data_IF_955353654527
#
_entry.id   IF_955353654527
#
_cell.length_a   1.000
_cell.length_b   1.000
_cell.length_c   1.000
_cell.angle_alpha   90.00
_cell.angle_beta   90.00
_cell.angle_gamma   90.00
#
_symmetry.space_group_name_H-M   'P 1'
#
loop_
_entity.id
_entity.type
_entity.pdbx_description
1 polymer ?
#
# COMPACT_ATOMS: atom_id res chain seq x y z
N UNK A 1 -24.52 11.72 -4.83
CA UNK A 1 -25.39 11.45 -3.59
C UNK A 1 -23.67 10.90 -2.46
N UNK A 2 -24.30 11.32 -1.13
CA UNK A 2 -23.19 10.62 -0.57
C UNK A 2 -23.35 9.33 0.45
N UNK A 3 -22.20 8.28 0.55
CA UNK A 3 -22.68 7.29 0.58
C UNK A 3 -23.29 6.99 2.49
N UNK A 4 -23.60 5.92 2.63
CA UNK A 4 -24.23 5.97 3.94
C UNK A 4 -22.93 4.76 4.85
N UNK A 5 -22.89 4.82 6.10
CA UNK A 5 -21.95 4.25 6.59
C UNK A 5 -21.96 2.33 6.63
N UNK A 6 -22.83 2.57 6.14
CA UNK A 6 -23.25 0.84 6.02
C UNK A 6 -22.31 0.49 4.67
N UNK A 7 -23.00 1.16 3.54
CA UNK A 7 -22.55 1.06 2.31
C UNK A 7 -20.84 1.18 2.60
N UNK A 8 -20.36 1.85 2.70
CA UNK A 8 -18.65 1.89 2.67
C UNK A 8 -17.99 1.29 3.58
N UNK A 9 -18.27 1.02 4.73
CA UNK A 9 -17.94 -0.62 5.10
C UNK A 9 -18.42 -1.66 4.67
N UNK A 10 -19.71 -1.86 3.72
CA UNK A 10 -19.60 -3.32 3.03
C UNK A 10 -18.06 -3.19 1.81
N UNK A 11 -18.20 -1.97 1.45
CA UNK A 11 -16.67 -1.63 0.49
C UNK A 11 -15.64 -1.83 1.17
N UNK A 12 -15.42 -1.49 1.45
CA UNK A 12 -14.22 -1.44 3.05
C UNK A 12 -13.26 -2.86 3.06
N UNK A 13 -14.86 -3.75 4.06
CA UNK A 13 -14.75 -4.96 4.09
C UNK A 13 -14.43 -6.09 2.53
N UNK A 14 -14.96 -5.82 1.56
CA UNK A 14 -15.00 -6.57 0.35
C UNK A 14 -13.77 -6.03 -0.60
N UNK A 15 -13.51 -5.08 0.02
CA UNK A 15 -11.92 -4.51 -0.75
C UNK A 15 -10.85 -5.40 -0.17
N UNK A 16 -10.82 -4.95 0.92
CA UNK A 16 -10.01 -5.55 1.96
C UNK A 16 -9.82 -7.60 1.88
N UNK A 17 -11.03 -8.18 1.85
CA UNK A 17 -11.13 -9.75 1.02
C UNK A 17 -10.27 -9.60 -0.17
N UNK A 18 -10.41 -9.08 -1.27
CA UNK A 18 -9.91 -8.73 -2.80
C UNK A 18 -8.76 -8.54 -2.26
N UNK A 19 -7.68 -8.00 -1.89
CA UNK A 19 -6.65 -7.41 -1.27
C UNK A 19 -6.15 -8.48 -0.58
N UNK A 20 -6.44 -9.24 0.16
CA UNK A 20 -6.14 -10.55 1.00
C UNK A 20 -6.02 -11.54 0.35
N UNK A 21 -6.75 -11.98 -0.99
CA UNK A 21 -6.68 -12.65 -1.95
C UNK A 21 -5.57 -12.41 -2.89
N UNK A 22 -4.88 -11.40 -3.23
CA UNK A 22 -4.05 -11.04 -3.88
C UNK A 22 -2.90 -11.41 -2.89
N UNK A 23 -2.71 -11.08 -1.70
CA UNK A 23 -1.53 -11.41 -1.30
C UNK A 23 -1.62 -13.21 -0.80
N UNK A 24 -2.43 -13.54 -0.40
CA UNK A 24 -2.56 -14.97 -0.42
C UNK A 24 -2.31 -15.83 -1.95
N UNK A 25 -2.39 -15.24 -3.08
CA UNK A 25 -2.27 -15.95 -4.00
C UNK A 25 -0.78 -15.76 -4.64
N UNK A 26 0.16 -14.57 -4.52
CA UNK A 26 1.74 -14.00 -4.15
C UNK A 26 1.74 -15.01 -2.94
N UNK A 27 1.63 -15.15 -1.89
CA UNK A 27 2.07 -16.53 -0.83
C UNK A 27 2.49 -17.78 -1.72
N UNK A 28 1.47 -18.42 -2.04
CA UNK A 28 1.27 -19.43 -3.05
C UNK A 28 2.75 -19.71 -3.90
N UNK A 29 2.14 -18.85 -4.50
CA UNK A 29 3.50 -18.83 -5.77
C UNK A 29 4.73 -18.74 -5.49
N UNK A 30 4.75 -18.34 -4.09
CA UNK A 30 6.13 -18.07 -3.70
C UNK A 30 6.60 -19.68 -2.68
N UNK A 31 5.57 -20.43 -2.46
CA UNK A 31 5.40 -21.25 -0.85
C UNK A 31 5.50 -22.86 -1.95
N UNK A 32 4.30 -22.61 -2.92
CA UNK A 32 4.00 -24.20 -3.85
C UNK A 32 4.51 -24.59 -4.79
N UNK A 33 5.12 -25.69 -5.03
CA UNK A 33 6.02 -26.21 -5.68
C UNK A 33 5.30 -25.91 -7.39
N UNK A 34 5.97 -24.82 -8.17
CA UNK A 34 4.82 -24.61 -9.46
C UNK A 34 3.06 -24.70 -9.47
N UNK A 35 2.37 -23.98 -9.41
CA UNK A 35 1.33 -23.90 -9.89
C UNK A 35 1.34 -23.99 -11.34
N UNK A 36 0.72 -25.49 -11.94
CA UNK A 36 0.32 -26.01 -13.24
C UNK A 36 -0.67 -25.12 -14.07
N UNK A 37 -1.70 -24.63 -13.78
CA UNK A 37 -2.79 -24.35 -13.94
C UNK A 37 -2.44 -22.29 -13.46
N UNK A 38 -3.31 -21.90 -14.32
CA UNK A 38 -4.05 -20.40 -13.99
C UNK A 38 -4.89 -20.77 -12.74
N UNK A 39 -6.09 -21.55 -13.11
CA UNK A 39 -7.19 -21.91 -11.95
C UNK A 39 -6.53 -23.17 -10.68
N UNK A 40 -6.45 -21.85 -10.00
CA UNK A 40 -5.85 -22.07 -8.84
C UNK A 40 -6.80 -22.25 -7.26
N UNK A 41 -7.36 -22.51 -6.48
CA UNK A 41 -7.88 -22.23 -5.02
C UNK A 41 -7.49 -20.73 -4.86
N UNK A 42 -6.35 -20.67 -4.82
CA UNK A 42 -6.17 -19.24 -4.45
C UNK A 42 -6.59 -17.78 -5.92
N UNK A 43 -6.15 -18.43 -6.42
CA UNK A 43 -6.85 -17.12 -7.79
C UNK A 43 -8.47 -17.02 -7.38
N UNK A 44 -9.25 -18.09 -7.18
CA UNK A 44 -10.38 -18.39 -6.87
C UNK A 44 -10.53 -17.87 -5.63
N UNK A 45 -10.04 -17.46 -4.53
CA UNK A 45 -10.19 -16.29 -3.15
C UNK A 45 -9.90 -14.94 -3.97
N UNK A 46 -8.98 -14.36 -4.68
CA UNK A 46 -8.95 -13.40 -5.26
C UNK A 46 -10.28 -13.30 -6.40
N UNK A 47 -10.37 -13.54 -7.32
CA UNK A 47 -11.32 -13.25 -8.03
C UNK A 47 -12.76 -13.33 -7.32
N UNK A 48 -12.93 -14.01 -6.93
CA UNK A 48 -14.14 -13.96 -5.62
C UNK A 48 -14.80 -12.89 -4.90
N UNK A 49 -13.23 -12.07 -4.54
CA UNK A 49 -13.72 -10.78 -3.45
C UNK A 49 -13.74 -9.65 -4.70
N UNK A 50 -13.29 -9.75 -5.89
CA UNK A 50 -13.44 -9.01 -6.81
C UNK A 50 -14.68 -8.73 -7.81
N UNK A 51 -15.33 -10.09 -7.87
CA UNK A 51 -16.92 -10.57 -8.51
C UNK A 51 -17.64 -9.84 -7.04
N UNK A 52 -17.29 -9.83 -5.66
CA UNK A 52 -18.34 -9.67 -4.72
C UNK A 52 -18.43 -7.98 -4.87
N UNK A 53 -16.76 -7.33 -4.88
CA UNK A 53 -16.95 -5.52 -4.98
C UNK A 53 -17.90 -5.63 -6.03
N UNK A 54 -17.72 -6.18 -7.10
CA UNK A 54 -18.09 -5.57 -8.61
C UNK A 54 -19.61 -5.90 -8.68
N UNK A 55 -20.31 -7.15 -8.10
CA UNK A 55 -21.64 -7.32 -8.05
C UNK A 55 -22.19 -6.45 -6.97
N UNK A 56 -21.77 -6.20 -5.51
CA UNK A 56 -22.62 -5.44 -4.87
C UNK A 56 -22.88 -3.81 -5.61
N UNK A 57 -21.30 -3.18 -6.15
CA UNK A 57 -21.33 -2.18 -6.64
C UNK A 57 -22.63 -2.30 -7.97
N UNK A 58 -22.46 -2.58 -8.61
CA UNK A 58 -23.36 -3.15 -9.70
C UNK A 58 -25.22 -3.44 -9.54
N UNK A 59 -24.80 -4.08 -8.36
CA UNK A 59 -26.79 -4.22 -8.26
C UNK A 59 -26.81 -3.09 -7.26
N UNK A 60 -26.48 -2.34 -6.66
CA UNK A 60 -26.70 -1.02 -5.97
C UNK A 60 -27.19 0.06 -7.54
N UNK A 61 -26.27 -0.11 -8.49
CA UNK A 61 -26.10 0.85 -9.54
C UNK A 61 -27.35 0.81 -10.79
N UNK A 62 -27.85 -0.58 -10.28
CA UNK A 62 -28.84 -1.12 -11.24
C UNK A 62 -30.00 -0.94 -10.78
N UNK A 63 -30.31 -0.87 -9.14
CA UNK A 63 -31.03 -0.62 -8.28
C UNK A 63 -31.78 0.73 -8.55
N UNK A 64 -30.59 1.87 -8.44
CA UNK A 64 -30.38 3.19 -8.53
C UNK A 64 -31.18 3.71 -9.70
N UNK A 65 -30.62 3.05 -10.74
CA UNK A 65 -31.09 3.27 -12.56
C UNK A 65 -33.06 2.92 -12.90
N UNK A 66 -33.27 1.92 -11.82
CA UNK A 66 -34.42 1.46 -12.08
C UNK A 66 -35.37 2.11 -11.21
N UNK A 67 -34.63 2.80 -10.44
CA UNK A 67 -35.79 3.98 -9.48
C UNK A 67 -35.60 5.40 -10.47
N UNK A 68 -34.83 5.55 -11.62
CA UNK A 68 -35.00 6.27 -12.50
C UNK A 68 -33.59 7.59 -12.29
N UNK A 69 -33.00 6.85 -11.31
CA UNK A 69 -31.42 8.31 -10.89
C UNK A 69 -30.61 8.61 -12.43
N UNK A 70 -29.99 9.37 -12.47
CA UNK A 70 -29.28 9.70 -13.56
C UNK A 70 -27.72 8.67 -13.71
N UNK A 71 -27.86 8.45 -14.79
CA UNK A 71 -25.90 7.82 -14.36
C UNK A 71 -24.77 8.54 -13.50
N UNK A 72 -25.08 9.25 -13.38
CA UNK A 72 -23.95 10.05 -12.66
C UNK A 72 -24.36 9.81 -11.08
N UNK A 73 -25.52 9.67 -10.56
CA UNK A 73 -25.81 9.49 -8.96
C UNK A 73 -26.37 8.32 -9.00
N UNK A 74 -26.47 6.58 -9.76
CA UNK A 74 -26.41 5.47 -9.56
C UNK A 74 -25.47 5.03 -8.52
N UNK A 75 -24.27 5.45 -7.99
CA UNK A 75 -23.42 5.33 -7.09
C UNK A 75 -23.19 6.50 -6.11
N UNK A 76 -22.98 5.99 -4.81
CA UNK A 76 -22.31 7.55 -4.18
C UNK A 76 -21.13 8.51 -4.91
N UNK A 77 -20.69 9.41 -4.63
CA UNK A 77 -19.93 10.46 -5.15
C UNK A 77 -18.45 9.21 -4.70
N UNK A 78 -17.82 9.21 -5.59
CA UNK A 78 -16.33 8.40 -5.40
C UNK A 78 -16.08 7.20 -5.59
N UNK A 79 -16.72 6.08 -5.82
CA UNK A 79 -17.37 4.86 -6.24
C UNK A 79 -17.50 4.43 -7.84
N UNK A 80 -17.79 5.27 -8.33
CA UNK A 80 -17.86 5.39 -9.78
C UNK A 80 -16.96 4.59 -10.57
N UNK A 81 -15.22 5.33 -10.36
CA UNK A 81 -14.25 4.77 -10.60
C UNK A 81 -13.50 3.39 -9.95
N UNK A 82 -14.29 2.90 -8.63
CA UNK A 82 -13.92 1.58 -8.46
C UNK A 82 -15.19 0.86 -9.09
N UNK A 83 -16.55 1.43 -9.70
CA UNK A 83 -16.81 0.33 -10.24
C UNK A 83 -16.26 0.13 -11.59
N UNK A 84 -15.61 1.08 -12.29
CA UNK A 84 -14.83 0.59 -13.77
C UNK A 84 -13.59 0.08 -13.49
N UNK A 85 -13.26 0.58 -12.10
CA UNK A 85 -11.58 -0.47 -11.58
C UNK A 85 -12.64 -1.85 -11.38
N UNK A 86 -13.48 -2.49 -11.03
CA UNK A 86 -13.80 -3.86 -11.03
C UNK A 86 -13.84 -4.67 -12.64
N UNK A 87 -14.84 -3.81 -13.87
CA UNK A 87 -14.58 -4.32 -15.01
C UNK A 87 -13.29 -4.33 -15.83
N UNK A 88 -12.32 -3.45 -15.64
CA UNK A 88 -11.34 -3.68 -15.68
C UNK A 88 -10.33 -4.65 -15.03
N UNK A 89 -10.41 -4.64 -13.71
CA UNK A 89 -9.73 -5.92 -12.97
C UNK A 89 -10.28 -7.20 -13.60
N UNK A 90 -11.09 -7.58 -14.12
CA UNK A 90 -12.09 -8.62 -14.88
C UNK A 90 -11.64 -8.53 -16.48
N UNK A 91 -11.17 -7.79 -17.05
CA UNK A 91 -10.67 -7.69 -18.02
C UNK A 91 -9.07 -7.87 -18.10
N UNK A 92 -8.50 -7.11 -17.41
CA UNK A 92 -6.77 -7.64 -16.94
C UNK A 92 -6.85 -9.27 -16.71
N UNK A 93 -7.52 -9.47 -15.82
CA UNK A 93 -7.54 -10.84 -15.22
C UNK A 93 -7.91 -12.14 -16.01
N UNK A 94 -8.72 -11.82 -17.54
CA UNK A 94 -8.77 -12.46 -18.58
C UNK A 94 -8.02 -13.05 -19.52
N UNK A 95 -6.98 -11.14 -19.95
CA UNK A 95 -5.73 -10.93 -20.69
C UNK A 95 -4.76 -11.76 -19.86
N UNK A 96 -4.55 -11.82 -18.53
CA UNK A 96 -3.33 -12.19 -17.61
C UNK A 96 -3.49 -14.21 -17.56
N UNK A 97 -4.76 -14.65 -17.47
CA UNK A 97 -4.97 -15.81 -18.29
C UNK A 97 -4.26 -15.97 -19.34
N UNK A 98 -4.67 -15.66 -20.52
CA UNK A 98 -4.07 -15.95 -22.07
C UNK A 98 -2.82 -15.67 -21.88
N UNK A 99 -1.75 -14.30 -21.08
CA UNK A 99 -0.54 -14.20 -21.14
C UNK A 99 0.49 -15.46 -20.44
N UNK A 100 -0.43 -15.83 -19.25
CA UNK A 100 0.16 -16.82 -18.88
C UNK A 100 0.37 -18.42 -19.27
N UNK A 101 -1.50 -18.35 -19.83
CA UNK A 101 -1.09 -19.71 -21.66
C UNK A 101 -0.21 -19.71 -22.33
N UNK A 102 0.23 -18.17 -22.24
CA UNK A 102 1.24 -18.15 -23.72
C UNK A 102 2.94 -18.19 -23.53
N UNK A 103 2.84 -17.85 -22.04
CA UNK A 103 4.54 -17.22 -21.78
C UNK A 103 4.57 -18.01 -20.84
N UNK A 104 3.72 -18.68 -20.11
CA UNK A 104 4.13 -19.43 -19.01
C UNK A 104 3.82 -18.57 -17.49
N UNK A 105 3.65 -19.74 -16.52
CA UNK A 105 3.44 -19.04 -15.16
C UNK A 105 4.47 -18.78 -14.34
N UNK A 106 5.81 -17.98 -14.70
CA UNK A 106 6.77 -17.83 -13.84
C UNK A 106 6.81 -17.16 -12.56
N UNK A 107 7.67 -17.56 -11.23
CA UNK A 107 7.60 -16.40 -10.40
C UNK A 107 9.08 -16.07 -10.68
N UNK A 108 8.88 -14.51 -11.37
CA UNK A 108 9.35 -13.71 -12.04
C UNK A 108 9.50 -12.11 -11.62
N UNK A 109 10.00 -11.18 -11.43
CA UNK A 109 10.60 -9.47 -11.38
C UNK A 109 9.66 -9.48 -12.98
N UNK A 110 9.73 -10.46 -13.71
CA UNK A 110 9.15 -10.15 -15.11
C UNK A 110 7.42 -10.76 -14.92
N UNK A 111 7.14 -11.46 -14.78
CA UNK A 111 5.45 -11.72 -14.13
C UNK A 111 4.60 -10.55 -13.54
N UNK A 112 5.27 -10.20 -12.32
CA UNK A 112 5.10 -8.94 -11.50
C UNK A 112 4.73 -7.30 -12.41
N UNK A 113 5.82 -7.19 -13.30
CA UNK A 113 5.80 -6.16 -14.05
C UNK A 113 4.80 -6.27 -15.49
N UNK A 114 4.56 -7.17 -16.07
CA UNK A 114 3.76 -7.68 -16.94
C UNK A 114 2.41 -6.94 -17.12
N UNK A 115 2.56 -6.50 -18.58
CA UNK A 115 1.54 -5.59 -19.28
C UNK A 115 -0.26 -5.66 -18.31
N UNK A 116 -0.53 -7.12 -18.45
CA UNK A 116 -1.97 -7.25 -17.36
C UNK A 116 -1.60 -7.07 -15.97
N UNK A 117 -0.75 -7.78 -15.90
CA UNK A 117 -0.58 -7.14 -14.30
C UNK A 117 -0.09 -5.86 -13.84
N UNK A 118 0.18 -4.87 -14.53
CA UNK A 118 0.00 -3.57 -14.77
C UNK A 118 -1.51 -3.32 -14.62
N UNK A 119 -2.08 -3.56 -15.53
CA UNK A 119 -3.68 -3.43 -15.66
C UNK A 119 -4.36 -3.67 -14.39
N UNK A 120 -3.96 -4.65 -14.00
CA UNK A 120 -4.25 -5.60 -12.70
C UNK A 120 -4.50 -4.21 -11.32
N UNK A 121 -3.02 -3.63 -11.26
CA UNK A 121 -2.56 -2.93 -10.26
C UNK A 121 -3.32 -1.81 -10.58
N UNK A 122 -3.29 -0.69 -11.65
CA UNK A 122 -4.26 0.26 -11.99
C UNK A 122 -5.38 0.01 -11.32
N UNK A 123 -6.12 -1.12 -11.91
CA UNK A 123 -7.53 -1.32 -11.48
C UNK A 123 -7.48 -1.78 -10.01
N UNK A 124 -6.93 -1.95 -9.25
CA UNK A 124 -6.92 -2.18 -7.95
C UNK A 124 -6.87 -0.82 -7.16
N UNK A 125 -5.83 -0.08 -7.76
CA UNK A 125 -5.71 1.41 -7.10
C UNK A 125 -6.77 1.74 -7.36
N UNK A 126 -7.87 1.60 -8.16
CA UNK A 126 -9.16 2.44 -8.51
C UNK A 126 -10.01 2.11 -7.73
N UNK A 127 -10.16 0.39 -7.60
CA UNK A 127 -11.43 -0.09 -6.49
C UNK A 127 -11.10 0.57 -5.08
N UNK A 128 -9.91 0.11 -4.60
CA UNK A 128 -9.60 -0.23 -2.97
C UNK A 128 -9.42 1.46 -2.46
N UNK A 129 -9.44 3.06 -3.42
CA UNK A 129 -9.27 4.15 -2.93
C UNK A 129 -10.70 4.76 -2.79
N UNK A 130 -11.78 3.75 -3.76
CA UNK A 130 -13.52 4.44 -3.68
C UNK A 130 -13.74 5.04 -2.03
N UNK A 131 -13.83 4.70 -0.82
CA UNK A 131 -13.99 4.94 0.05
C UNK A 131 -12.92 6.16 0.32
N UNK A 132 -11.74 6.47 0.28
CA UNK A 132 -10.53 7.48 0.67
C UNK A 132 -11.13 8.44 -0.98
N UNK A 133 -11.77 8.78 -1.94
CA UNK A 133 -12.39 9.56 -2.51
C UNK A 133 -13.45 10.08 -2.35
N UNK A 134 -14.38 9.11 -1.46
CA UNK A 134 -15.59 9.26 -1.09
C UNK A 134 -15.46 10.14 0.17
N UNK A 135 -14.79 9.91 1.15
CA UNK A 135 -14.59 10.86 2.37
C UNK A 135 -13.82 12.21 2.29
N UNK A 136 -13.11 12.09 0.88
CA UNK A 136 -12.87 13.45 0.24
C UNK A 136 -13.52 14.46 0.25
N UNK A 137 -14.85 14.06 -0.45
CA UNK A 137 -15.37 14.84 -1.30
C UNK A 137 -16.22 15.48 0.03
N UNK A 138 -16.58 14.88 1.54
CA UNK A 138 -17.16 15.24 2.50
C UNK A 138 -17.38 16.48 3.51
N UNK A 139 -17.97 16.95 4.00
CA UNK A 139 -17.59 18.51 4.93
C UNK A 139 -16.89 17.30 5.63
N UNK A 140 -15.98 18.12 6.46
CA UNK A 140 -15.22 18.12 7.76
C UNK A 140 -14.09 17.72 7.39
N UNK A 141 -13.20 17.35 8.72
CA UNK A 141 -11.52 17.05 8.25
C UNK A 141 -10.91 15.72 9.23
N UNK A 142 -11.67 15.67 9.84
CA UNK A 142 -11.17 14.13 10.66
C UNK A 142 -11.34 13.07 9.55
N UNK A 143 -10.26 12.00 9.63
CA UNK A 143 -10.47 11.02 8.78
C UNK A 143 -11.11 10.14 9.50
N UNK A 144 -12.41 9.59 8.23
CA UNK A 144 -13.20 8.34 8.59
C UNK A 144 -12.27 7.00 8.78
N UNK A 145 -12.30 6.27 9.20
CA UNK A 145 -11.72 4.87 9.66
C UNK A 145 -11.70 3.85 8.10
N UNK A 146 -13.14 3.90 7.51
CA UNK A 146 -13.03 3.44 6.28
C UNK A 146 -12.23 4.43 5.45
N UNK A 147 -11.55 5.54 5.45
CA UNK A 147 -11.04 6.80 4.25
C UNK A 147 -9.32 5.70 4.81
N UNK A 148 -9.26 5.46 6.17
CA UNK A 148 -7.86 5.08 6.46
C UNK A 148 -7.53 3.54 6.05
N UNK A 149 -8.59 3.01 6.34
CA UNK A 149 -8.34 1.32 5.87
C UNK A 149 -8.40 1.77 4.53
N UNK A 150 -8.84 2.20 3.92
CA UNK A 150 -8.82 2.67 2.75
C UNK A 150 -7.61 2.82 1.92
N UNK A 151 -7.03 3.58 2.67
CA UNK A 151 -5.45 3.96 2.37
C UNK A 151 -4.23 3.22 2.54
N UNK A 152 -4.70 2.46 3.82
CA UNK A 152 -3.62 1.39 4.08
C UNK A 152 -3.44 0.09 2.73
N UNK A 153 -4.88 0.09 2.20
CA UNK A 153 -5.27 -0.72 0.88
C UNK A 153 -4.54 -0.32 -0.02
N UNK A 154 -4.39 0.72 -0.33
CA UNK A 154 -4.11 1.53 -1.23
C UNK A 154 -2.43 1.39 -1.10
N UNK A 155 -2.01 1.79 -0.17
CA UNK A 155 -0.46 1.46 0.57
C UNK A 155 -0.05 0.15 0.43
N UNK A 156 -1.01 -1.14 0.56
CA UNK A 156 -0.74 -2.64 0.34
C UNK A 156 -0.78 -3.17 -0.97
N UNK A 157 -1.22 -2.28 -1.92
CA UNK A 157 -1.34 -1.98 -3.38
C UNK A 157 -0.31 -2.17 -3.95
N UNK A 158 0.32 -0.70 -3.55
CA UNK A 158 2.18 -0.37 -3.71
C UNK A 158 3.08 -1.18 -3.78
N UNK A 159 3.09 -1.34 -1.98
CA UNK A 159 3.95 -2.59 -1.78
C UNK A 159 3.86 -3.96 -2.01
N UNK A 160 2.88 -4.28 -2.88
CA UNK A 160 2.66 -5.41 -3.42
C UNK A 160 3.09 -5.54 -4.68
N UNK A 161 3.02 -4.56 -5.24
CA UNK A 161 3.67 -4.86 -6.43
C UNK A 161 5.32 -4.13 -6.95
N UNK A 162 5.73 -3.72 -5.41
CA UNK A 162 7.03 -3.30 -5.42
C UNK A 162 7.99 -4.62 -4.43
N UNK A 163 7.28 -5.71 -4.31
CA UNK A 163 7.33 -6.86 -3.18
C UNK A 163 8.69 -7.07 -3.59
N UNK A 164 9.60 -6.96 -4.59
CA UNK A 164 10.55 -7.81 -5.06
C UNK A 164 11.98 -7.08 -4.47
N UNK A 165 11.63 -6.09 -3.62
CA UNK A 165 12.89 -5.04 -3.22
C UNK A 165 12.35 -4.27 -1.67
N UNK A 166 11.33 -5.26 -1.09
CA UNK A 166 10.31 -4.60 0.10
C UNK A 166 11.30 -5.00 1.48
N UNK A 167 11.91 -4.54 2.05
CA UNK A 167 13.02 -4.55 3.54
C UNK A 167 12.18 -5.29 4.46
N UNK A 168 10.62 -5.46 4.34
CA UNK A 168 9.71 -6.45 5.39
C UNK A 168 9.73 -7.78 4.40
N UNK A 169 10.08 -7.53 3.50
CA UNK A 169 9.94 -9.11 2.24
C UNK A 169 11.46 -9.91 1.93
N UNK A 170 11.96 -9.10 1.64
CA UNK A 170 13.86 -9.31 1.04
C UNK A 170 14.45 -8.38 2.02
N UNK A 171 14.94 -8.86 3.30
CA UNK A 171 15.63 -7.83 4.15
C UNK A 171 17.27 -7.74 4.12
N UNK A 172 17.53 -7.40 2.96
CA UNK A 172 18.99 -6.92 2.65
C UNK A 172 20.25 -6.69 3.54
N UNK A 173 19.48 -5.90 4.23
CA UNK A 173 20.58 -5.85 5.47
C UNK A 173 20.89 -7.10 6.27
N UNK A 174 20.34 -8.01 6.28
CA UNK A 174 21.04 -8.78 6.55
C UNK A 174 21.43 -9.61 5.87
N UNK A 175 21.97 -9.62 4.55
CA UNK A 175 22.16 -10.71 3.60
C UNK A 175 23.75 -10.95 4.11
N UNK A 176 24.54 -12.38 3.73
CA UNK A 176 25.58 -12.45 4.22
C UNK A 176 26.06 -12.59 2.81
N UNK A 177 26.90 -11.76 2.26
CA UNK A 177 27.74 -11.78 0.80
C UNK A 177 29.01 -12.08 1.04
N UNK A 178 29.92 -12.74 0.58
CA UNK A 178 31.41 -13.08 0.48
C UNK A 178 32.15 -12.48 -0.91
N UNK A 179 31.24 -12.62 -2.24
CA UNK A 179 31.90 -12.05 -3.42
C UNK A 179 31.59 -10.34 -3.29
N UNK A 180 32.54 -9.66 -3.51
CA UNK A 180 32.82 -8.34 -3.14
C UNK A 180 31.08 -7.57 -4.72
N UNK A 181 31.28 -8.24 -5.94
CA UNK A 181 30.09 -8.03 -6.83
C UNK A 181 28.74 -8.05 -6.03
N UNK A 182 28.38 -9.25 -5.45
CA UNK A 182 27.43 -9.32 -4.72
C UNK A 182 27.08 -8.94 -3.81
N UNK A 183 28.46 -8.56 -2.91
CA UNK A 183 28.25 -7.61 -1.67
C UNK A 183 27.82 -5.77 -2.17
N UNK A 184 28.26 -5.70 -3.04
CA UNK A 184 27.78 -4.47 -3.81
C UNK A 184 26.17 -4.65 -4.34
N UNK A 185 25.88 -5.58 -4.82
CA UNK A 185 24.03 -5.77 -5.16
C UNK A 185 23.70 -5.88 -4.34
N UNK A 186 23.91 -6.68 -3.77
CA UNK A 186 23.11 -6.66 -2.06
C UNK A 186 22.75 -5.43 -1.22
N UNK A 187 23.99 -4.54 -1.45
CA UNK A 187 23.67 -2.91 -0.69
C UNK A 187 23.26 -2.08 -1.53
N UNK A 188 22.94 -2.11 -3.00
CA UNK A 188 21.85 -1.49 -3.73
C UNK A 188 21.01 -2.07 -3.58
N UNK A 189 20.41 -3.17 -3.78
CA UNK A 189 18.94 -3.42 -3.70
C UNK A 189 18.43 -3.02 -2.20
N UNK A 190 19.38 -3.72 -1.26
CA UNK A 190 18.92 -3.04 -0.02
C UNK A 190 18.59 -1.83 0.18
N UNK A 191 19.47 -0.65 -0.18
CA UNK A 191 19.25 1.23 0.11
C UNK A 191 18.11 1.34 -1.04
N UNK A 192 17.79 0.94 -2.25
CA UNK A 192 16.67 0.99 -3.04
C UNK A 192 15.51 0.79 -2.56
N UNK A 193 15.34 -0.08 -1.66
CA UNK A 193 14.17 -1.00 -0.90
C UNK A 193 13.80 0.51 0.03
N UNK A 194 14.77 0.81 0.91
CA UNK A 194 14.77 1.35 2.01
C UNK A 194 14.31 3.50 1.22
N UNK A 195 14.72 3.67 0.34
CA UNK A 195 14.56 4.69 -0.23
C UNK A 195 13.07 4.50 -1.07
N UNK A 196 12.64 3.90 -1.47
CA UNK A 196 10.98 3.64 -2.42
C UNK A 196 10.32 3.24 -1.54
N UNK A 197 10.36 2.22 -0.47
CA UNK A 197 9.13 1.96 0.37
C UNK A 197 9.53 3.17 1.40
N UNK A 198 10.18 4.31 1.39
CA UNK A 198 9.98 5.46 2.32
C UNK A 198 9.22 6.12 1.55
N UNK A 199 9.59 6.13 0.02
CA UNK A 199 8.73 7.64 -0.95
C UNK A 199 6.91 7.12 -0.81
N UNK A 200 6.85 5.71 -0.76
CA UNK A 200 5.71 5.62 -0.86
C UNK A 200 4.54 5.11 0.25
N UNK A 201 5.23 5.08 0.78
CA UNK A 201 4.57 5.20 2.23
C UNK A 201 4.62 6.69 2.93
N UNK A 202 5.35 7.67 2.81
CA UNK A 202 5.17 9.11 3.02
C UNK A 202 4.73 9.49 2.08
N UNK A 203 4.60 9.39 0.49
CA UNK A 203 3.24 9.75 -0.05
C UNK A 203 1.60 9.35 -0.19
N UNK A 204 1.64 7.97 1.27
CA UNK A 204 0.49 7.90 1.39
C UNK A 204 -0.29 8.89 2.65
N UNK A 205 0.84 8.68 3.58
CA UNK A 205 0.45 9.79 5.25
C UNK A 205 0.36 10.83 4.53
N UNK A 206 1.03 11.50 3.50
CA UNK A 206 1.03 13.06 3.54
C UNK A 206 0.13 13.44 2.49
N UNK A 207 -0.02 12.85 1.70
CA UNK A 207 -1.70 12.38 0.91
C UNK A 207 -2.62 12.90 1.91
N UNK A 208 -2.77 11.69 2.94
CA UNK A 208 -3.75 11.86 4.28
C UNK A 208 -3.94 13.05 5.04
N UNK A 209 -2.86 13.45 5.23
CA UNK A 209 -1.72 15.06 6.08
C UNK A 209 -2.68 16.48 5.53
N UNK A 210 -2.61 16.23 4.07
CA UNK A 210 -2.63 17.15 2.72
C UNK A 210 -4.52 17.50 3.41
N UNK A 211 -5.32 16.79 3.55
CA UNK A 211 -6.82 17.43 3.71
C UNK A 211 -7.53 16.37 5.00
N UNK A 212 -6.83 15.74 5.54
CA UNK A 212 -6.90 15.50 7.14
C UNK A 212 -6.72 15.08 8.55
N UNK A 213 -7.11 15.54 9.16
CA UNK A 213 -6.79 15.39 11.18
C UNK A 213 -6.68 13.73 11.04
N UNK A 214 -5.27 13.39 11.39
CA UNK A 214 -5.67 11.89 11.82
C UNK A 214 -6.28 11.30 13.07
N UNK A 215 -6.75 10.67 13.25
CA UNK A 215 -7.33 9.70 14.81
C UNK A 215 -6.01 9.02 15.07
N UNK A 216 -5.38 8.96 16.43
CA UNK A 216 -4.54 8.02 16.91
C UNK A 216 -5.48 7.19 16.55
N UNK A 217 -4.46 6.15 16.44
CA UNK A 217 -4.18 4.78 15.65
C UNK A 217 -4.04 4.62 14.35
N UNK A 218 -4.31 5.69 13.27
CA UNK A 218 -4.62 5.65 12.31
C UNK A 218 -3.47 5.52 10.98
N UNK A 219 -2.32 5.79 11.81
CA UNK A 219 -1.07 5.41 11.35
C UNK A 219 -0.60 3.42 11.47
N UNK A 220 -0.98 3.57 12.94
CA UNK A 220 -0.40 1.88 13.58
C UNK A 220 -1.31 1.26 12.47
N UNK A 221 -2.58 1.70 12.25
CA UNK A 221 -3.63 0.81 11.39
C UNK A 221 -2.94 0.53 9.93
N UNK A 222 -2.55 1.86 9.28
CA UNK A 222 -2.09 1.71 7.87
C UNK A 222 -0.99 1.15 7.80
N UNK A 223 0.26 1.59 8.78
CA UNK A 223 1.35 0.50 8.69
C UNK A 223 1.28 -0.81 8.91
N UNK A 224 0.73 -0.90 9.94
CA UNK A 224 0.40 -2.53 10.37
C UNK A 224 -0.84 -3.25 9.60
N UNK A 225 -1.33 -2.83 9.14
CA UNK A 225 -1.78 -3.55 7.91
C UNK A 225 -1.48 -3.97 6.87
N UNK A 226 -0.34 -2.92 6.16
CA UNK A 226 0.63 -3.23 5.27
C UNK A 226 1.34 -4.67 5.88
N UNK A 227 1.91 -4.11 7.16
CA UNK A 227 3.26 -4.81 7.42
C UNK A 227 2.55 -6.69 7.61
N UNK A 228 1.48 -6.83 8.27
CA UNK A 228 0.77 -8.05 8.56
C UNK A 228 0.77 -8.77 6.70
N UNK A 229 0.28 -7.96 5.55
CA UNK A 229 0.28 -8.47 4.29
C UNK A 229 1.65 -8.62 3.43
N UNK A 230 2.57 -7.76 4.15
CA UNK A 230 4.03 -8.02 3.59
C UNK A 230 4.36 -9.05 4.20
N UNK A 231 4.66 -8.82 6.22
CA UNK A 231 4.81 -10.28 6.18
C UNK A 231 5.17 -11.78 6.24
N UNK A 232 3.93 -11.86 5.78
CA UNK A 232 2.95 -12.87 5.74
C UNK A 232 3.40 -13.69 4.08
N UNK A 233 3.98 -12.88 3.21
CA UNK A 233 4.84 -13.33 2.37
C UNK A 233 5.69 -13.90 2.27
N UNK A 234 6.66 -13.76 2.96
CA UNK A 234 7.94 -14.75 3.32
C UNK A 234 8.27 -14.93 5.02
N UNK A 235 6.80 -15.21 5.53
CA UNK A 235 6.55 -15.46 6.86
C UNK A 235 7.57 -14.72 7.83
N UNK A 236 7.71 -13.48 7.91
CA UNK A 236 9.12 -13.11 8.34
C UNK A 236 7.68 -12.06 9.76
N UNK A 237 7.32 -12.71 10.70
CA UNK A 237 6.67 -12.46 11.04
C UNK A 237 6.85 -11.18 12.32
N UNK A 238 8.27 -11.76 13.00
CA UNK A 238 8.83 -10.98 13.76
C UNK A 238 9.18 -9.77 12.85
N UNK A 239 8.88 -9.40 11.80
CA UNK A 239 8.92 -7.68 10.86
C UNK A 239 7.89 -6.97 10.92
N UNK A 240 6.49 -7.73 11.61
CA UNK A 240 5.70 -6.78 11.89
C UNK A 240 5.37 -6.25 12.77
N UNK A 241 6.56 -6.01 13.83
CA UNK A 241 6.69 -5.59 15.01
C UNK A 241 7.01 -4.19 15.02
N UNK A 242 8.37 -4.22 13.73
CA UNK A 242 8.47 -2.71 13.08
C UNK A 242 7.42 -2.02 12.47
N UNK A 243 6.56 -2.63 11.92
CA UNK A 243 5.64 -2.04 11.39
C UNK A 243 4.30 -1.53 12.05
N UNK A 244 4.14 -1.79 13.14
CA UNK A 244 3.30 -2.24 14.65
C UNK A 244 3.86 -0.72 15.51
N UNK A 245 4.79 -0.76 15.27
CA UNK A 245 5.68 -0.03 16.72
C UNK A 245 6.46 1.79 16.01
N UNK A 246 6.42 1.17 14.68
CA UNK A 246 6.94 2.17 13.53
C UNK A 246 5.44 2.73 13.76
N UNK A 247 4.64 2.59 13.21
CA UNK A 247 3.13 3.60 12.53
C UNK A 247 2.83 4.03 14.62
N UNK A 248 2.57 3.26 15.75
CA UNK A 248 2.55 3.74 16.87
C UNK A 248 3.33 4.92 17.54
N UNK A 249 4.56 4.73 16.88
CA UNK A 249 5.44 5.91 17.07
C UNK A 249 4.97 7.81 16.05
N UNK A 250 4.69 7.59 14.66
CA UNK A 250 3.99 7.93 13.70
C UNK A 250 2.86 8.65 14.72
N UNK A 251 2.20 7.83 15.04
CA UNK A 251 1.09 8.23 15.59
C UNK A 251 1.06 9.46 16.71
N UNK A 252 1.77 8.62 17.56
CA UNK A 252 2.56 10.00 18.91
C UNK A 252 2.52 11.36 18.36
N UNK A 253 3.96 11.22 17.18
CA UNK A 253 4.52 12.36 16.67
C UNK A 253 3.63 12.90 16.11
N UNK A 254 2.11 12.56 15.62
CA UNK A 254 1.25 13.29 14.81
C UNK A 254 0.70 14.24 16.03
N UNK A 255 0.28 13.10 17.04
CA UNK A 255 -0.82 13.28 18.18
C UNK A 255 -0.09 15.14 18.97
N UNK A 256 1.47 14.72 18.63
CA UNK A 256 2.45 15.96 19.78
C UNK A 256 2.64 16.84 18.87
N UNK A 257 3.09 16.95 17.44
CA UNK A 257 3.56 17.71 16.67
C UNK A 257 2.42 18.63 15.71
N UNK A 258 1.22 17.54 15.68
CA UNK A 258 -0.02 18.52 14.78
C UNK A 258 0.47 18.52 13.05
N UNK A 259 1.22 17.77 12.46
CA UNK A 259 1.77 18.36 11.29
C UNK A 259 -0.02 18.07 10.60
N UNK A 260 0.56 19.59 9.25
CA UNK A 260 -0.58 19.45 8.56
C UNK A 260 -0.74 20.96 7.42
N UNK A 261 -1.42 20.93 6.40
CA UNK A 261 -0.87 22.11 5.99
C UNK A 261 -0.82 23.85 6.39
N UNK A 262 -1.70 24.00 7.26
CA UNK A 262 -1.08 25.29 8.06
C UNK A 262 0.08 25.11 8.95
N UNK A 263 1.12 23.81 9.64
CA UNK A 263 2.17 23.78 10.49
C UNK A 263 3.03 23.07 9.85
N UNK A 264 3.67 23.79 8.95
CA UNK A 264 4.58 23.50 7.71
C UNK A 264 6.04 23.20 8.24
N UNK A 265 6.15 23.75 9.32
CA UNK A 265 7.30 23.24 10.27
C UNK A 265 7.13 22.00 10.55
N UNK A 266 6.34 21.80 11.51
CA UNK A 266 5.62 20.74 12.26
C UNK A 266 5.45 19.52 10.91
N UNK A 267 5.28 19.90 10.46
CA UNK A 267 4.88 18.76 8.68
C UNK A 267 6.13 18.24 8.03
N UNK A 268 7.33 18.84 7.97
CA UNK A 268 8.36 18.91 7.65
C UNK A 268 9.26 18.11 8.81
N UNK A 269 9.52 18.50 9.68
CA UNK A 269 10.16 17.93 10.69
C UNK A 269 9.26 16.28 11.17
N UNK A 270 8.30 16.12 11.27
CA UNK A 270 7.51 15.03 11.10
C UNK A 270 7.93 13.85 9.99
N UNK A 271 8.25 14.72 8.84
CA UNK A 271 8.23 13.88 7.50
C UNK A 271 9.60 13.58 7.26
N UNK A 272 10.67 14.21 8.19
CA UNK A 272 12.09 13.74 8.25
C UNK A 272 12.14 12.84 9.13
N UNK A 273 11.81 13.09 10.55
CA UNK A 273 12.17 12.24 11.75
C UNK A 273 10.86 10.55 11.53
N UNK A 274 9.78 10.58 10.84
CA UNK A 274 8.97 9.62 11.00
C UNK A 274 10.07 8.11 10.22
N UNK A 275 10.77 8.63 8.79
CA UNK A 275 11.65 7.44 7.95
C UNK A 275 12.75 7.29 9.09
N UNK A 276 13.40 8.12 9.61
CA UNK A 276 14.86 7.89 10.27
C UNK A 276 14.05 7.22 11.44
N UNK A 277 13.11 6.84 12.19
CA UNK A 277 12.86 6.74 13.39
C UNK A 277 12.41 4.88 12.30
N UNK A 278 11.98 4.78 11.24
CA UNK A 278 11.14 3.66 11.10
C UNK A 278 12.13 2.62 10.44
N UNK A 279 13.22 3.76 9.62
CA UNK A 279 14.63 2.79 9.26
C UNK A 279 15.15 2.48 10.10
N UNK A 280 15.49 3.29 11.59
CA UNK A 280 16.85 2.82 12.80
C UNK A 280 15.56 1.57 13.50
N UNK A 281 14.53 1.89 13.78
CA UNK A 281 13.83 0.68 14.05
C UNK A 281 13.85 -0.71 13.37
N UNK A 282 13.77 -0.74 11.85
CA UNK A 282 13.95 -1.90 11.34
C UNK A 282 15.65 -2.60 10.98
N UNK A 283 16.38 -1.25 11.06
CA UNK A 283 17.84 -2.20 11.44
C UNK A 283 18.32 -2.52 12.45
N UNK A 284 17.29 -1.79 13.89
CA UNK A 284 17.38 -2.25 15.11
C UNK A 284 17.10 -3.74 15.21
N UNK A 285 15.88 -4.02 14.95
CA UNK A 285 15.24 -4.98 14.77
C UNK A 285 15.86 -6.48 13.83
N UNK A 286 16.55 -6.10 12.38
CA UNK A 286 17.26 -6.70 11.89
C UNK A 286 18.24 -7.25 12.97
N UNK A 287 19.55 -6.56 13.28
CA UNK A 287 20.55 -6.49 14.07
C UNK A 287 20.22 -7.12 15.21
N UNK A 288 19.05 -7.12 16.22
CA UNK A 288 18.40 -7.97 17.33
C UNK A 288 18.33 -9.77 16.61
N UNK A 289 17.74 -9.87 15.19
CA UNK A 289 17.49 -11.12 14.69
C UNK A 289 17.91 -11.57 13.87
N UNK A 290 18.69 -11.23 13.46
CA UNK A 290 19.67 -11.75 12.39
C UNK A 290 20.84 -11.70 11.79
N UNK A 291 21.39 -9.98 12.62
CA UNK A 291 22.58 -9.47 12.11
C UNK A 291 22.53 -8.99 11.40
N UNK A 292 23.25 -7.52 11.06
CA UNK A 292 23.49 -6.94 9.72
C UNK A 292 24.62 -6.85 9.28
N UNK A 293 24.79 -7.31 7.78
CA UNK A 293 25.54 -7.79 6.82
C UNK A 293 26.16 -6.44 6.34
N UNK A 294 25.59 -5.45 6.41
CA UNK A 294 26.42 -3.78 6.37
C UNK A 294 27.46 -3.31 7.13
N UNK A 295 28.19 -2.43 6.11
CA UNK A 295 29.23 -1.35 7.15
C UNK A 295 27.96 -0.26 7.94
N UNK A 296 28.64 -0.17 8.99
CA UNK A 296 28.32 1.34 9.58
C UNK A 296 28.09 2.42 8.67
N UNK A 297 28.86 2.79 7.92
CA UNK A 297 28.61 3.82 6.80
C UNK A 297 27.06 3.80 5.98
N UNK A 298 26.74 2.32 5.66
CA UNK A 298 25.21 2.53 4.73
C UNK A 298 23.97 2.66 5.93
N UNK A 299 24.09 1.95 7.18
CA UNK A 299 23.39 1.61 8.24
C UNK A 299 22.96 3.71 8.37
N UNK A 300 24.10 4.13 8.77
CA UNK A 300 23.60 5.84 9.00
C UNK A 300 23.17 6.30 7.43
N UNK A 301 23.54 5.84 6.09
CA UNK A 301 23.44 6.36 5.06
C UNK A 301 21.99 6.59 4.89
N UNK A 302 21.38 4.92 4.79
CA UNK A 302 20.13 4.84 4.52
C UNK A 302 19.32 5.13 5.79
N UNK A 303 19.54 5.28 7.10
CA UNK A 303 18.54 6.43 8.00
C UNK A 303 18.35 7.86 7.56
N UNK A 304 19.68 8.55 6.85
CA UNK A 304 19.46 9.90 7.28
C UNK A 304 19.09 10.02 5.30
N UNK A 305 19.43 9.13 4.68
CA UNK A 305 18.27 9.51 3.19
C UNK A 305 16.83 9.12 3.28
N UNK A 306 16.24 8.44 3.87
CA UNK A 306 15.18 8.03 4.34
C UNK A 306 14.70 9.19 5.19
N UNK A 307 15.42 9.78 5.87
CA UNK A 307 14.40 11.10 6.18
C UNK A 307 14.41 12.60 5.69
N UNK A 308 15.52 12.85 4.60
CA UNK A 308 15.78 13.48 3.57
C UNK A 308 14.73 13.19 2.66
N UNK A 309 14.13 12.14 2.28
CA UNK A 309 13.04 12.06 1.21
C UNK A 309 11.39 12.04 1.61
N UNK A 310 11.23 11.70 2.58
CA UNK A 310 10.36 12.57 3.72
C UNK A 310 10.17 14.00 3.39
N UNK A 311 11.23 14.13 4.00
CA UNK A 311 11.60 15.78 3.88
C UNK A 311 10.97 16.74 2.79
N UNK A 312 11.96 15.89 1.26
CA UNK A 312 11.16 16.61 0.16
C UNK A 312 10.05 16.47 -0.18
N UNK A 313 9.72 14.85 -0.28
CA UNK A 313 8.04 15.01 -0.42
C UNK A 313 7.20 15.93 0.22
N UNK A 314 7.50 16.18 1.39
CA UNK A 314 6.58 16.96 2.34
C UNK A 314 6.88 18.65 1.88
N UNK A 315 7.81 18.86 1.05
CA UNK A 315 7.63 19.90 0.12
C UNK A 315 6.85 20.30 -0.92
N UNK A 316 6.33 18.87 -1.58
CA UNK A 316 5.62 19.62 -2.65
C UNK A 316 4.25 18.92 -2.39
N UNK A 317 3.85 18.81 -1.09
CA UNK A 317 2.43 18.93 -0.38
C UNK A 317 1.84 20.26 -0.16
N UNK A 318 3.25 21.23 -0.02
CA UNK A 318 2.57 22.19 0.69
C UNK A 318 2.56 23.33 -0.92
N UNK A 319 1.79 23.88 -0.60
CA UNK A 319 2.16 24.84 -1.59
C UNK A 319 3.05 26.10 -1.47
N UNK A 320 3.62 26.54 -2.17
CA UNK A 320 4.29 27.75 -1.79
C UNK A 320 3.56 29.29 -1.69
N UNK A 321 3.46 30.03 -0.65
CA UNK A 321 3.22 31.93 -0.32
C UNK A 321 3.23 31.88 -1.92
N UNK A 322 2.37 32.43 -2.38
CA UNK A 322 2.32 33.04 -3.74
C UNK A 322 2.95 34.40 -3.59
N UNK A 323 4.13 35.36 -3.69
CA UNK A 323 4.71 36.55 -3.19
C UNK A 323 3.44 37.54 -3.77
N UNK A 324 2.90 38.27 -3.29
CA UNK A 324 2.47 39.20 -3.30
C UNK A 324 2.33 40.61 -4.25
#
# INVERSE_FOLDING_TARGET
>A
MAATTQFEWTVVVLCTWLMSGAYLDAWAHRHLARLETFFTPWHAVLYSGMFAVLAFLAINALRNQAKGKALSDVLPAGYGLSLIGCVLFGIGGVIDMFWHLRFGIEVSLAALVSPPHLLLMFSLGLIVTGPLRAAWRRPGIRAPLTAIVSASLLLSMFTFFDQFDQPLVNPWAAAQASLPSTIAYVQQLGILGIMVQTALLMGVILYLLSRFTLPFGSLTLLVGLNGVMLGSLEQHFELIAVAVVGGMLADLAVLWLRPGPERVIALRVASFVGPVAVSSLYLLVIELTRGIGWPVTLWLGSILVSGAIGFLLSCLTVRPQTPA
#
